data_IF_159084607546
#
_entry.id   IF_159084607546
#
_cell.length_a   1.000
_cell.length_b   1.000
_cell.length_c   1.000
_cell.angle_alpha   90.00
_cell.angle_beta   90.00
_cell.angle_gamma   90.00
#
_symmetry.space_group_name_H-M   'P 1'
#
loop_
_entity.id
_entity.type
_entity.pdbx_description
1 polymer ?
#
# COMPACT_ATOMS: atom_id res chain seq x y z
N UNK A 1 -2.06 25.67 -33.95
CA UNK A 1 -1.93 26.09 -32.56
C UNK A 1 -0.41 25.69 -32.10
N UNK A 2 -0.02 26.42 -31.94
CA UNK A 2 1.27 26.37 -30.92
C UNK A 2 1.04 25.79 -29.26
N UNK A 3 1.49 24.87 -29.23
CA UNK A 3 1.39 24.27 -28.00
C UNK A 3 1.86 25.54 -27.11
N UNK A 4 1.59 25.51 -25.90
CA UNK A 4 2.17 26.59 -24.77
C UNK A 4 2.80 26.13 -24.47
N UNK A 5 4.12 26.25 -23.75
CA UNK A 5 5.54 25.57 -23.11
C UNK A 5 4.69 25.42 -21.67
N UNK A 6 5.19 23.94 -21.25
CA UNK A 6 4.36 23.60 -19.65
C UNK A 6 5.55 24.58 -19.13
N UNK A 7 5.12 24.77 -18.02
CA UNK A 7 5.89 26.25 -16.92
C UNK A 7 6.36 25.16 -16.58
N UNK A 8 7.61 25.36 -16.42
CA UNK A 8 9.02 24.63 -15.85
C UNK A 8 8.44 23.89 -14.22
N UNK A 9 7.92 24.62 -13.54
CA UNK A 9 7.77 24.07 -12.19
C UNK A 9 6.73 22.71 -12.61
N UNK A 10 5.69 22.68 -13.42
CA UNK A 10 5.10 21.53 -14.11
C UNK A 10 6.26 20.03 -14.36
N UNK A 11 6.99 20.80 -14.81
CA UNK A 11 8.16 19.73 -15.49
C UNK A 11 8.74 19.59 -13.95
N UNK A 12 8.96 20.02 -13.16
CA UNK A 12 9.78 19.30 -11.90
C UNK A 12 8.85 18.82 -11.05
N UNK A 13 7.78 18.94 -11.39
CA UNK A 13 6.84 18.16 -10.24
C UNK A 13 6.26 16.69 -11.02
N UNK A 14 6.25 16.74 -12.19
CA UNK A 14 5.81 15.42 -12.84
C UNK A 14 7.79 14.71 -12.55
N UNK A 15 8.49 15.00 -12.63
CA UNK A 15 10.13 14.76 -12.33
C UNK A 15 9.96 13.42 -10.93
N UNK A 16 9.97 14.94 -10.00
CA UNK A 16 9.98 13.96 -8.53
C UNK A 16 8.76 13.55 -8.20
N UNK A 17 7.64 13.56 -8.60
CA UNK A 17 6.54 12.44 -8.76
C UNK A 17 7.28 11.30 -9.33
N UNK A 18 8.00 11.07 -10.45
CA UNK A 18 8.24 9.76 -11.26
C UNK A 18 9.33 8.89 -10.56
N UNK A 19 10.26 10.01 -9.69
CA UNK A 19 11.07 9.33 -9.19
C UNK A 19 10.69 8.63 -7.82
N UNK A 20 9.51 9.43 -7.26
CA UNK A 20 9.40 9.50 -5.90
C UNK A 20 7.53 7.74 -6.07
N UNK A 21 7.58 7.30 -7.31
CA UNK A 21 6.85 6.16 -7.66
C UNK A 21 7.80 5.38 -7.82
N UNK A 22 8.95 5.71 -8.50
CA UNK A 22 9.75 4.07 -8.57
C UNK A 22 10.64 3.68 -6.98
N UNK A 23 10.94 4.76 -6.28
CA UNK A 23 11.14 4.69 -5.00
C UNK A 23 10.06 3.76 -4.43
N UNK A 24 8.62 4.27 -4.48
CA UNK A 24 7.72 3.38 -3.94
C UNK A 24 7.87 2.05 -4.30
N UNK A 25 7.94 1.46 -5.89
CA UNK A 25 7.72 0.15 -5.97
C UNK A 25 8.48 -0.27 -5.46
N UNK A 26 9.83 -0.04 -4.59
CA UNK A 26 11.18 -0.81 -4.28
C UNK A 26 10.99 -0.72 -2.59
N UNK A 27 11.09 0.04 -1.98
CA UNK A 27 11.11 0.75 -0.86
C UNK A 27 9.59 0.46 -0.11
N UNK A 28 9.48 -0.02 0.80
CA UNK A 28 7.80 0.27 1.80
C UNK A 28 7.62 1.26 2.50
N UNK A 29 8.57 1.92 2.90
CA UNK A 29 8.48 3.20 3.44
C UNK A 29 8.37 4.60 3.00
N UNK A 30 8.41 4.40 1.78
CA UNK A 30 8.57 5.27 0.75
C UNK A 30 7.27 4.97 0.06
N UNK A 31 6.62 3.97 -0.56
CA UNK A 31 5.12 3.40 -0.47
C UNK A 31 4.31 4.47 0.36
N UNK A 32 4.64 3.86 1.62
CA UNK A 32 3.35 4.22 2.88
C UNK A 32 3.70 5.62 2.54
N UNK A 33 4.53 6.32 2.92
CA UNK A 33 4.59 7.86 2.74
C UNK A 33 4.03 8.63 1.45
N UNK A 34 4.08 8.16 0.26
CA UNK A 34 3.86 8.15 -0.77
C UNK A 34 2.12 8.27 -0.55
N UNK A 35 1.70 6.88 -0.40
CA UNK A 35 0.27 5.69 -0.85
C UNK A 35 -0.60 7.07 0.55
N UNK A 36 -0.46 6.99 1.41
CA UNK A 36 -1.18 7.44 2.73
C UNK A 36 -1.37 9.05 2.92
N UNK A 37 -2.17 9.61 3.50
CA UNK A 37 -2.38 10.82 4.07
C UNK A 37 -2.97 10.86 5.45
N UNK A 38 -2.11 12.12 5.97
CA UNK A 38 -2.80 12.32 7.62
C UNK A 38 -4.10 13.44 7.31
N UNK A 39 -4.16 13.56 8.66
CA UNK A 39 -5.43 14.86 8.15
C UNK A 39 -5.52 15.48 7.82
N UNK A 40 -6.89 16.22 6.95
CA UNK A 40 -6.67 17.16 5.61
C UNK A 40 -6.05 16.98 4.61
N UNK A 41 -5.52 15.53 4.37
CA UNK A 41 -4.37 15.70 3.20
C UNK A 41 -3.01 15.45 3.65
N UNK A 42 -2.58 16.07 4.34
CA UNK A 42 -1.09 16.40 5.05
C UNK A 42 -0.42 15.47 4.38
N UNK A 43 0.85 15.23 3.75
CA UNK A 43 1.69 13.98 3.31
C UNK A 43 2.05 13.74 5.11
N UNK A 44 2.01 12.42 4.57
CA UNK A 44 2.59 11.55 5.93
C UNK A 44 3.82 10.88 5.84
N UNK A 45 4.49 11.57 7.33
CA UNK A 45 5.73 11.36 7.21
C UNK A 45 6.05 10.19 8.35
N UNK A 46 6.66 9.16 8.31
CA UNK A 46 6.69 7.69 9.38
C UNK A 46 7.69 8.47 10.27
N UNK A 47 7.79 8.36 11.59
CA UNK A 47 8.60 8.40 12.44
C UNK A 47 9.56 7.29 12.38
N UNK A 48 10.54 7.95 13.37
CA UNK A 48 11.99 6.54 13.12
C UNK A 48 11.82 5.17 13.31
N UNK A 49 10.99 4.79 14.09
CA UNK A 49 10.51 3.63 14.79
C UNK A 49 9.24 2.86 13.83
N UNK A 50 8.82 3.22 13.11
CA UNK A 50 7.95 2.74 12.23
C UNK A 50 8.65 2.97 10.83
N UNK A 51 9.46 3.50 10.97
CA UNK A 51 10.65 2.72 9.84
C UNK A 51 11.16 1.32 10.31
N UNK A 52 11.66 1.55 11.33
CA UNK A 52 11.91 0.20 12.23
C UNK A 52 11.95 -1.04 11.89
N UNK A 53 10.45 -0.73 12.47
CA UNK A 53 9.17 -2.31 11.59
C UNK A 53 9.63 -2.33 10.49
N UNK A 54 9.44 -1.69 9.43
CA UNK A 54 9.36 -2.12 8.02
C UNK A 54 10.57 -3.19 7.66
N UNK A 55 12.05 -2.18 8.25
CA UNK A 55 13.21 -2.70 8.24
C UNK A 55 13.05 -4.25 8.91
N UNK A 56 12.82 -4.30 10.11
CA UNK A 56 12.86 -5.52 10.80
C UNK A 56 11.65 -6.46 9.79
N UNK A 57 10.26 -6.23 9.68
CA UNK A 57 9.60 -7.07 8.86
C UNK A 57 10.51 -7.34 7.23
N UNK A 58 11.35 -6.61 6.80
CA UNK A 58 12.15 -6.58 5.39
C UNK A 58 12.90 -7.60 5.64
N UNK A 59 13.95 -7.70 6.59
CA UNK A 59 15.16 -8.29 7.15
C UNK A 59 14.79 -9.77 7.76
N UNK A 60 13.76 -10.15 8.63
CA UNK A 60 13.41 -11.06 9.19
C UNK A 60 12.22 -11.63 8.97
N UNK A 61 12.24 -12.89 8.15
CA UNK A 61 11.08 -13.80 7.60
C UNK A 61 10.22 -14.22 9.28
N UNK A 62 10.32 -14.14 10.29
CA UNK A 62 9.93 -13.84 11.40
C UNK A 62 10.06 -13.16 12.54
N UNK A 63 9.34 -12.39 12.83
CA UNK A 63 9.42 -11.24 13.89
C UNK A 63 8.23 -10.75 14.72
N UNK A 64 8.34 -10.57 15.95
CA UNK A 64 6.88 -9.56 16.89
C UNK A 64 7.35 -8.63 17.14
N UNK A 65 6.40 -7.47 17.01
CA UNK A 65 6.54 -5.91 16.78
C UNK A 65 5.57 -5.86 17.90
N UNK A 66 5.93 -5.01 19.48
CA UNK A 66 5.52 -5.07 20.28
C UNK A 66 5.44 -3.26 20.63
N UNK A 67 4.24 -2.77 20.49
CA UNK A 67 4.40 -0.90 20.73
C UNK A 67 3.21 -0.87 21.62
N UNK A 68 2.78 0.51 22.43
CA UNK A 68 1.61 1.16 22.78
C UNK A 68 0.47 1.12 21.74
N UNK A 69 -0.54 1.06 22.55
CA UNK A 69 -2.28 1.17 21.65
C UNK A 69 -1.64 2.81 20.62
N UNK A 70 -2.43 2.70 19.89
CA UNK A 70 -2.33 3.90 19.04
C UNK A 70 -1.19 4.53 18.36
N UNK A 71 -0.07 3.52 18.13
CA UNK A 71 1.26 3.37 17.55
C UNK A 71 1.41 3.65 16.19
N UNK A 72 0.40 3.12 15.50
CA UNK A 72 -0.01 3.01 13.96
C UNK A 72 0.39 1.77 13.33
N UNK A 73 0.66 0.74 14.51
CA UNK A 73 1.21 -0.76 14.15
C UNK A 73 0.30 -1.63 13.27
N UNK A 74 -1.10 -0.89 13.31
CA UNK A 74 -1.89 -1.57 12.51
C UNK A 74 -1.91 -0.73 10.79
N UNK A 75 -1.81 0.71 11.10
CA UNK A 75 -1.14 1.23 9.50
C UNK A 75 -0.36 0.81 8.78
N UNK A 76 0.75 0.43 9.87
CA UNK A 76 2.16 0.06 9.22
C UNK A 76 1.96 -1.35 8.33
N UNK A 77 1.46 -1.97 9.44
CA UNK A 77 1.24 -3.61 8.67
C UNK A 77 -0.05 -3.15 7.57
N UNK A 78 -1.60 -2.41 7.39
CA UNK A 78 -1.74 -2.59 6.67
C UNK A 78 -1.38 -1.90 5.13
N UNK A 79 -0.42 -1.13 5.07
CA UNK A 79 0.62 -0.42 4.61
C UNK A 79 1.35 -1.42 4.08
N UNK A 80 2.39 -2.11 4.42
CA UNK A 80 3.04 -3.23 4.04
C UNK A 80 2.29 -4.11 3.50
N UNK A 81 1.22 -4.62 3.46
CA UNK A 81 0.57 -5.79 3.24
C UNK A 81 -0.02 -5.40 1.33
N UNK A 82 -0.40 -3.73 1.71
CA UNK A 82 -1.09 -3.81 -0.02
C UNK A 82 0.42 -3.54 -0.56
N UNK A 83 1.54 -3.10 0.22
CA UNK A 83 2.91 -3.34 -1.09
C UNK A 83 3.17 -4.58 -1.51
N UNK A 84 2.97 -5.74 -0.56
CA UNK A 84 3.34 -6.92 -0.81
C UNK A 84 2.39 -7.75 -2.19
N UNK A 85 0.95 -6.98 -1.79
CA UNK A 85 0.47 -7.55 -3.43
C UNK A 85 0.80 -7.00 -4.04
N UNK A 86 0.69 -5.90 -4.44
CA UNK A 86 1.26 -4.84 -5.15
C UNK A 86 2.70 -5.09 -6.43
N UNK A 87 3.47 -5.77 -5.32
CA UNK A 87 4.68 -6.07 -6.00
C UNK A 87 4.75 -7.46 -6.29
N UNK A 88 4.31 -8.32 -6.10
CA UNK A 88 3.79 -9.75 -6.12
C UNK A 88 2.40 -10.11 -6.58
N UNK A 89 1.52 -9.52 -7.05
CA UNK A 89 0.32 -10.04 -6.95
C UNK A 89 -0.18 -12.04 -7.29
N UNK A 90 1.10 -12.69 -8.15
CA UNK A 90 1.06 -13.79 -8.41
C UNK A 90 1.36 -14.61 -7.13
N UNK A 91 2.48 -14.61 -6.65
CA UNK A 91 2.48 -15.10 -5.97
C UNK A 91 2.73 -14.60 -4.17
N UNK A 92 2.38 -13.82 -3.94
CA UNK A 92 2.03 -13.06 -2.82
C UNK A 92 0.49 -13.91 -2.26
N UNK A 93 0.75 -14.27 -0.56
CA UNK A 93 -0.23 -14.89 -0.08
C UNK A 93 -0.47 -14.65 1.45
N UNK A 94 -1.24 -13.95 1.75
CA UNK A 94 -1.59 -13.01 3.01
C UNK A 94 -2.61 -13.70 4.17
N UNK A 95 -2.43 -14.01 5.14
CA UNK A 95 -3.32 -14.67 6.00
C UNK A 95 -3.53 -13.67 7.18
N UNK A 96 -4.34 -13.08 7.55
CA UNK A 96 -4.59 -12.33 8.65
C UNK A 96 -4.88 -12.52 9.77
N UNK A 97 -4.38 -13.16 10.83
CA UNK A 97 -5.31 -14.21 12.28
C UNK A 97 -5.28 -12.59 13.49
N UNK A 98 -6.19 -12.85 14.33
CA UNK A 98 -6.51 -12.29 15.42
C UNK A 98 -7.41 -13.21 16.38
N UNK A 99 -7.17 -12.86 17.56
CA UNK A 99 -8.16 -13.54 18.72
C UNK A 99 -9.65 -13.15 18.14
N UNK A 100 -9.94 -12.73 17.76
CA UNK A 100 -11.85 -11.80 17.26
C UNK A 100 -11.85 -12.26 16.03
N UNK A 101 -13.13 -12.59 15.59
CA UNK A 101 -13.05 -12.49 13.66
C UNK A 101 -13.18 -10.94 13.33
N UNK A 102 -13.94 -9.72 14.44
CA UNK A 102 -14.11 -8.80 14.17
C UNK A 102 -13.11 -7.97 13.45
N UNK A 103 -12.11 -8.25 14.36
CA UNK A 103 -10.89 -7.43 13.86
C UNK A 103 -10.00 -7.19 12.61
N UNK A 104 -9.82 -9.23 12.10
CA UNK A 104 -9.45 -9.00 10.79
C UNK A 104 -10.31 -8.76 9.69
N UNK A 105 -11.83 -8.76 9.82
CA UNK A 105 -12.76 -8.60 8.74
C UNK A 105 -12.70 -6.60 9.09
N UNK A 106 -12.43 -5.96 9.55
CA UNK A 106 -12.45 -4.74 10.02
C UNK A 106 -10.93 -4.13 9.04
N UNK A 107 -9.77 -4.59 9.04
CA UNK A 107 -8.42 -4.50 8.68
C UNK A 107 -8.64 -4.80 7.24
N UNK A 108 -9.21 -6.00 6.55
CA UNK A 108 -9.52 -6.21 5.46
C UNK A 108 -10.52 -5.49 4.73
N UNK A 109 -11.83 -4.95 5.17
CA UNK A 109 -12.22 -3.73 4.89
C UNK A 109 -11.46 -2.45 4.42
N UNK A 110 -10.82 -2.07 5.76
CA UNK A 110 -9.60 -0.92 5.12
C UNK A 110 -8.87 -0.99 4.13
N UNK A 111 -7.91 -2.30 3.75
CA UNK A 111 -7.51 -2.81 2.52
C UNK A 111 -7.89 -2.61 1.27
N UNK A 112 -9.23 -3.01 1.39
CA UNK A 112 -10.60 -3.23 0.08
C UNK A 112 -10.63 -1.89 -0.14
N UNK A 113 -10.72 -1.12 0.71
CA UNK A 113 -11.23 0.21 0.28
C UNK A 113 -10.18 1.10 -0.18
N UNK A 114 -8.36 0.93 0.30
CA UNK A 114 -7.60 1.48 -0.20
C UNK A 114 -7.50 1.05 -1.43
N UNK A 115 -7.58 0.14 -1.66
CA UNK A 115 -7.19 -0.79 -3.41
C UNK A 115 -8.35 0.26 -4.32
N UNK A 116 -9.69 0.17 -3.70
CA UNK A 116 -10.64 0.12 -5.01
C UNK A 116 -10.57 2.07 -4.83
N UNK A 117 -10.52 2.48 -4.11
CA UNK A 117 -10.19 3.98 -4.20
C UNK A 117 -9.24 5.02 -4.09
N UNK A 118 -8.00 4.52 -3.69
CA UNK A 118 -6.79 5.39 -3.71
C UNK A 118 -5.64 5.16 -5.00
N UNK A 119 -5.98 6.47 -5.77
CA UNK A 119 -5.58 6.61 -6.65
C UNK A 119 -4.24 6.85 -7.15
N UNK A 120 -3.38 6.92 -5.38
CA UNK A 120 -1.90 6.97 -5.59
C UNK A 120 -1.25 5.44 -5.96
N UNK A 121 -1.97 4.71 -4.92
CA UNK A 121 -1.84 2.65 -5.30
C UNK A 121 -1.43 2.57 -6.64
N UNK A 122 -2.48 2.92 -7.25
CA UNK A 122 -2.44 2.52 -8.75
C UNK A 122 -1.24 3.52 -9.52
N UNK A 123 -0.84 4.43 -9.06
CA UNK A 123 0.36 5.46 -9.79
C UNK A 123 1.39 3.95 -9.29
N UNK A 124 1.32 3.80 -8.31
CA UNK A 124 2.76 3.09 -7.89
C UNK A 124 2.44 1.44 -8.93
N UNK A 125 1.32 0.92 -8.63
CA UNK A 125 1.04 -0.75 -8.87
C UNK A 125 -0.47 -0.40 -9.71
N UNK A 126 -0.38 0.16 -11.16
CA UNK A 126 -1.08 0.03 -11.93
C UNK A 126 -2.23 -1.37 -11.77
N UNK A 127 -1.72 -2.37 -11.87
CA UNK A 127 -2.13 -3.51 -12.15
C UNK A 127 -3.05 -3.94 -10.51
N UNK A 128 -2.81 -3.59 -9.32
CA UNK A 128 -3.59 -3.45 -8.34
C UNK A 128 -5.01 -3.18 -8.37
N UNK A 129 -5.74 -4.23 -8.45
CA UNK A 129 -7.14 -3.60 -7.93
C UNK A 129 -7.49 -4.90 -8.38
N UNK A 130 -9.23 -4.84 -7.63
CA UNK A 130 -10.20 -6.20 -7.66
C UNK A 130 -9.94 -6.96 -8.65
N UNK A 131 -9.68 -8.31 -8.40
CA UNK A 131 -9.58 -9.40 -9.17
C UNK A 131 -10.79 -10.19 -10.14
N UNK A 132 -10.90 -10.20 -10.97
CA UNK A 132 -12.28 -10.35 -12.29
C UNK A 132 -12.59 -12.38 -11.57
N UNK A 133 -12.96 -12.16 -10.75
CA UNK A 133 -13.05 -13.18 -9.57
C UNK A 133 -14.71 -12.96 -9.12
N UNK A 134 -15.25 -14.33 -8.63
CA UNK A 134 -16.57 -14.41 -8.25
C UNK A 134 -17.13 -13.28 -7.09
N UNK A 135 -17.79 -12.97 -6.95
CA UNK A 135 -17.92 -12.09 -5.70
C UNK A 135 -17.58 -12.72 -4.27
N UNK A 136 -17.13 -13.93 -4.23
CA UNK A 136 -16.81 -14.57 -2.73
C UNK A 136 -15.66 -14.35 -2.20
N UNK A 137 -14.18 -13.83 -3.63
CA UNK A 137 -13.19 -13.73 -3.53
C UNK A 137 -13.09 -12.40 -3.51
N UNK A 138 -13.86 -11.24 -3.21
CA UNK A 138 -14.20 -9.84 -2.67
C UNK A 138 -14.97 -9.34 -1.60
N UNK A 139 -14.82 -10.66 -0.90
CA UNK A 139 -16.05 -10.55 0.85
C UNK A 139 -15.53 -10.26 1.76
N UNK A 140 -16.26 -10.06 2.89
CA UNK A 140 -15.58 -9.64 4.16
C UNK A 140 -14.43 -10.44 4.79
N UNK A 141 -14.01 -11.14 4.05
CA UNK A 141 -12.90 -12.59 5.06
C UNK A 141 -12.11 -13.05 3.94
N UNK A 142 -12.20 -12.77 2.48
CA UNK A 142 -11.40 -12.75 1.60
C UNK A 142 -10.76 -11.44 0.53
N UNK A 143 -9.62 -11.29 0.03
CA UNK A 143 -9.26 -10.47 -0.95
C UNK A 143 -8.38 -11.56 -1.80
N UNK A 144 -9.00 -10.69 -3.41
CA UNK A 144 -8.30 -11.37 -4.84
C UNK A 144 -8.01 -10.06 -5.63
N UNK A 145 -6.92 -9.67 -5.46
CA UNK A 145 -6.12 -9.19 -6.65
C UNK A 145 -6.36 -9.24 -7.72
N UNK A 146 -6.32 -8.71 -8.77
CA UNK A 146 -6.21 -8.91 -10.37
C UNK A 146 -4.48 -9.30 -10.37
N UNK A 147 -4.46 -10.81 -10.91
CA UNK A 147 -3.18 -10.99 -11.13
C UNK A 147 -2.79 -10.95 -12.68
N UNK A 148 -1.47 -11.02 -13.27
CA UNK A 148 -0.62 -10.53 -14.36
C UNK A 148 -1.36 -12.05 -15.01
N UNK A 149 -1.98 -12.21 -16.00
CA UNK A 149 -2.31 -13.47 -16.79
C UNK A 149 -1.50 -13.26 -17.89
N UNK A 150 -0.02 -12.95 -17.90
CA UNK A 150 1.09 -12.89 -18.68
C UNK A 150 2.01 -14.14 -18.77
N UNK A 151 1.70 -15.52 -18.45
CA UNK A 151 2.45 -16.29 -18.55
C UNK A 151 2.05 -17.23 -19.54
#
# INVERSE_FOLDING_TARGET
MPFDPVPAEYELDIYDRSEQIQLARRDPDAFIEYVFRGEGGARFVQDPGHREWQQIWSRYPKSVILGPVGSGKSSQARGRLIWEMGRDPDDTRIAYVSATQAHPKKQLGSIKEEIARNPRIWHVFPGLRRGEGEREEWSSTKILVQRDSTH
#
